data_IF_385326473539
#
_entry.id   IF_385326473539
#
_cell.length_a   1.000
_cell.length_b   1.000
_cell.length_c   1.000
_cell.angle_alpha   90.00
_cell.angle_beta   90.00
_cell.angle_gamma   90.00
#
_symmetry.space_group_name_H-M   'P 1'
#
loop_
_entity.id
_entity.type
_entity.pdbx_description
1 polymer ?
#
# COMPACT_ATOMS: atom_id res chain seq x y z
N UNK A 1 -11.19 24.03 -4.23
CA UNK A 1 -9.74 24.56 -4.18
C UNK A 1 -9.50 25.61 -5.65
N UNK A 2 -8.87 26.53 -5.63
CA UNK A 2 -8.50 27.15 -6.84
C UNK A 2 -7.80 26.74 -7.88
N UNK A 3 -6.89 25.84 -7.71
CA UNK A 3 -5.71 25.54 -7.83
C UNK A 3 -6.68 24.68 -8.97
N UNK A 4 -8.15 23.94 -8.69
CA UNK A 4 -8.32 23.20 -10.33
C UNK A 4 -8.70 24.23 -11.19
N UNK A 5 -9.29 25.38 -10.93
CA UNK A 5 -9.80 26.49 -11.94
C UNK A 5 -8.40 26.95 -12.13
N UNK A 6 -7.07 26.93 -12.00
CA UNK A 6 -5.72 27.81 -12.32
C UNK A 6 -5.28 26.87 -13.41
N UNK A 7 -5.62 25.86 -13.26
CA UNK A 7 -4.60 24.62 -13.94
C UNK A 7 -5.50 24.63 -15.40
N UNK A 8 -6.79 24.84 -15.33
CA UNK A 8 -7.49 25.35 -16.82
C UNK A 8 -7.60 26.39 -17.10
N UNK A 9 -6.80 27.45 -16.70
CA UNK A 9 -6.38 28.64 -17.67
C UNK A 9 -5.16 28.45 -18.86
N UNK A 10 -5.37 29.05 -19.59
CA UNK A 10 -3.88 29.21 -21.13
C UNK A 10 -2.59 29.45 -20.36
N UNK A 11 -2.61 29.92 -19.42
CA UNK A 11 -1.47 30.72 -18.19
C UNK A 11 -1.14 29.90 -17.32
N UNK A 12 -0.81 28.77 -17.33
CA UNK A 12 -0.79 27.99 -15.55
C UNK A 12 0.46 28.88 -14.71
N UNK A 13 1.24 29.49 -15.20
CA UNK A 13 1.87 29.88 -14.84
C UNK A 13 3.22 28.60 -14.46
N UNK A 14 4.21 29.18 -13.38
CA UNK A 14 5.06 27.82 -13.62
C UNK A 14 4.36 27.15 -12.44
N UNK A 15 4.74 25.65 -12.94
CA UNK A 15 4.47 24.25 -12.31
C UNK A 15 5.20 23.56 -11.36
N UNK A 16 5.53 23.59 -10.03
CA UNK A 16 6.26 23.17 -9.10
C UNK A 16 6.13 22.08 -8.59
N UNK A 17 7.17 20.92 -8.83
CA UNK A 17 7.35 19.53 -9.05
C UNK A 17 8.54 19.83 -7.54
N UNK A 18 7.76 18.78 -6.40
CA UNK A 18 8.63 18.50 -5.11
C UNK A 18 8.43 17.07 -4.70
N UNK A 19 9.35 16.39 -4.18
CA UNK A 19 9.67 15.18 -4.20
C UNK A 19 10.03 14.51 -2.44
N UNK A 20 9.53 13.87 -2.24
CA UNK A 20 9.14 13.46 -0.58
C UNK A 20 10.21 12.09 -0.88
N UNK A 21 11.44 11.40 0.01
CA UNK A 21 11.39 9.79 0.15
C UNK A 21 11.26 9.83 1.94
N UNK A 22 10.55 9.20 2.09
CA UNK A 22 10.31 8.75 3.35
C UNK A 22 11.04 7.46 4.07
N UNK A 23 12.11 7.17 4.72
CA UNK A 23 13.63 6.74 5.23
C UNK A 23 13.02 6.16 6.93
N UNK A 24 11.78 6.79 7.38
CA UNK A 24 11.50 6.80 8.98
C UNK A 24 10.89 5.57 8.99
N UNK A 25 10.46 4.43 8.31
CA UNK A 25 10.21 2.99 8.62
C UNK A 25 11.13 2.09 8.97
N UNK A 26 12.80 2.84 7.95
CA UNK A 26 13.89 2.13 8.44
C UNK A 26 14.82 2.73 9.38
N UNK A 27 14.24 3.74 10.19
CA UNK A 27 15.30 4.41 11.40
C UNK A 27 15.81 5.64 10.48
N UNK A 28 15.59 6.26 8.84
CA UNK A 28 16.18 7.06 8.48
C UNK A 28 15.43 8.47 8.83
N UNK A 29 16.07 9.09 7.91
CA UNK A 29 14.98 10.39 7.92
C UNK A 29 14.12 10.64 6.95
N UNK A 30 13.41 11.76 7.01
CA UNK A 30 12.77 12.12 5.97
C UNK A 30 12.79 13.16 4.87
N UNK A 31 13.46 12.11 3.69
CA UNK A 31 14.36 13.53 2.65
C UNK A 31 13.11 14.01 2.07
N UNK A 32 13.59 15.28 1.42
CA UNK A 32 12.71 16.21 0.87
C UNK A 32 13.99 17.01 -0.50
N UNK A 33 13.72 16.92 -0.99
CA UNK A 33 14.20 17.57 -2.88
C UNK A 33 13.09 17.84 -3.90
N UNK A 34 14.07 18.75 -4.75
CA UNK A 34 13.63 19.39 -6.23
C UNK A 34 14.37 19.08 -7.31
N UNK A 35 13.54 18.88 -8.55
CA UNK A 35 14.74 18.26 -9.74
C UNK A 35 15.42 19.44 -10.17
N UNK A 36 14.76 20.58 -10.00
CA UNK A 36 15.05 22.13 -10.87
C UNK A 36 16.67 22.53 -10.52
N UNK A 37 17.24 23.00 -12.20
CA UNK A 37 18.65 23.55 -11.91
C UNK A 37 19.12 24.41 -10.86
N UNK A 38 18.13 25.01 -10.25
CA UNK A 38 18.19 25.96 -9.42
C UNK A 38 19.19 25.70 -7.99
N UNK A 39 20.27 26.39 -7.35
CA UNK A 39 20.47 25.86 -6.19
C UNK A 39 20.27 26.37 -4.89
N UNK A 40 18.78 26.90 -5.04
CA UNK A 40 18.11 27.92 -3.71
C UNK A 40 17.00 26.40 -3.46
N UNK A 41 17.04 26.45 -1.91
CA UNK A 41 15.88 25.55 -1.29
C UNK A 41 14.80 25.85 -2.00
N UNK A 42 13.49 25.37 -1.96
CA UNK A 42 12.04 25.66 -2.37
C UNK A 42 11.37 25.29 -1.01
N UNK A 43 11.28 26.13 -0.47
CA UNK A 43 9.81 26.10 0.84
C UNK A 43 8.37 25.96 0.52
N UNK A 44 7.92 25.01 0.81
CA UNK A 44 6.65 24.64 0.97
C UNK A 44 5.88 24.30 2.11
N UNK A 45 4.69 24.44 2.26
CA UNK A 45 3.60 24.12 3.59
C UNK A 45 4.74 24.22 5.11
N UNK A 46 5.83 25.43 4.83
CA UNK A 46 6.77 25.14 6.25
C UNK A 46 7.97 24.21 6.04
N UNK A 47 8.14 23.44 5.02
CA UNK A 47 9.10 22.53 5.02
C UNK A 47 10.49 23.24 3.99
N UNK A 48 11.18 22.80 3.79
CA UNK A 48 12.34 23.20 3.28
C UNK A 48 12.98 22.13 2.26
N UNK A 49 12.70 21.63 0.83
CA UNK A 49 13.20 21.24 -0.84
C UNK A 49 14.69 21.82 -0.88
N UNK A 50 15.46 20.98 -0.96
CA UNK A 50 17.01 20.84 -1.44
C UNK A 50 17.25 20.67 -2.94
N UNK A 51 17.91 21.01 -3.39
CA UNK A 51 18.33 21.25 -4.98
C UNK A 51 18.78 19.77 -4.78
N UNK A 52 18.46 18.36 -5.40
CA UNK A 52 19.35 17.29 -5.74
C UNK A 52 18.52 16.90 -7.23
N UNK A 53 19.33 16.65 -8.44
CA UNK A 53 19.33 15.87 -9.25
C UNK A 53 18.26 14.91 -9.08
N UNK A 54 17.23 14.98 -9.48
CA UNK A 54 16.27 13.42 -9.84
C UNK A 54 15.03 14.02 -10.69
N UNK A 55 14.04 12.67 -11.07
CA UNK A 55 13.32 12.87 -12.29
C UNK A 55 12.66 11.30 -12.49
N UNK A 56 11.21 11.27 -12.26
CA UNK A 56 10.61 10.61 -12.26
C UNK A 56 9.98 10.50 -13.68
N UNK A 57 10.07 9.41 -14.76
CA UNK A 57 9.10 8.74 -16.22
C UNK A 57 8.35 7.68 -15.92
N UNK A 58 7.55 7.49 -17.25
CA UNK A 58 6.35 6.70 -17.14
C UNK A 58 5.37 6.86 -15.74
N UNK A 59 4.93 7.92 -15.35
CA UNK A 59 3.96 8.57 -14.97
C UNK A 59 2.48 8.22 -15.74
N UNK A 60 2.08 7.16 -15.53
CA UNK A 60 1.06 7.32 -16.66
C UNK A 60 -0.78 6.99 -15.85
N UNK A 61 -1.51 7.61 -15.72
CA UNK A 61 -2.54 7.26 -14.66
C UNK A 61 -3.58 6.60 -16.38
N UNK A 62 -3.70 5.52 -16.08
CA UNK A 62 -4.28 4.04 -16.92
C UNK A 62 -5.74 3.93 -16.54
N UNK A 63 -6.60 4.04 -16.77
CA UNK A 63 -8.28 3.98 -16.05
C UNK A 63 -8.21 2.27 -16.29
N UNK A 64 -7.69 1.82 -17.17
CA UNK A 64 -7.92 0.01 -17.39
C UNK A 64 -6.58 -0.23 -17.39
N UNK A 65 -6.16 -1.83 -17.07
CA UNK A 65 -4.81 -2.48 -17.08
C UNK A 65 -4.29 -2.40 -15.57
N UNK A 66 -2.91 -3.05 -16.06
CA UNK A 66 -1.59 -2.87 -14.51
C UNK A 66 -1.92 -1.76 -14.77
N UNK A 67 -1.27 -1.63 -13.29
CA UNK A 67 -0.95 0.10 -12.44
C UNK A 67 0.34 0.62 -13.09
N UNK A 68 0.61 1.39 -13.48
CA UNK A 68 1.94 2.26 -14.04
C UNK A 68 3.44 1.38 -13.29
N UNK A 69 4.46 1.65 -13.41
CA UNK A 69 5.39 1.30 -12.81
C UNK A 69 6.51 2.33 -13.06
N UNK A 70 6.78 3.68 -12.67
CA UNK A 70 6.99 4.49 -13.13
C UNK A 70 8.39 3.92 -12.83
N UNK A 71 9.48 5.34 -13.38
CA UNK A 71 10.97 4.70 -13.15
C UNK A 71 11.64 6.22 -12.54
N UNK A 72 11.69 5.72 -11.58
CA UNK A 72 12.72 7.09 -10.32
C UNK A 72 14.20 7.21 -10.90
N UNK A 73 14.72 8.52 -11.26
CA UNK A 73 16.28 8.28 -11.45
C UNK A 73 16.84 9.32 -10.42
N UNK A 74 17.61 9.23 -9.70
CA UNK A 74 18.57 9.78 -9.10
C UNK A 74 20.04 9.73 -8.85
N UNK A 75 20.34 11.13 -9.00
CA UNK A 75 21.55 11.46 -9.31
C UNK A 75 22.90 10.91 -8.04
N UNK A 76 23.74 10.42 -8.34
CA UNK A 76 24.47 9.71 -7.09
C UNK A 76 25.79 10.31 -6.94
N UNK A 77 25.90 11.90 -6.77
CA UNK A 77 27.21 12.59 -6.38
C UNK A 77 26.09 13.48 -5.47
N UNK A 78 26.81 13.65 -4.44
CA UNK A 78 26.68 14.84 -3.17
C UNK A 78 27.33 15.59 -3.12
N UNK A 79 27.90 16.04 -1.97
CA UNK A 79 29.00 17.05 -1.34
C UNK A 79 29.62 16.48 -0.33
N UNK A 80 30.41 16.66 0.27
CA UNK A 80 30.92 16.23 1.41
C UNK A 80 30.87 17.50 2.39
N UNK A 81 31.73 17.96 3.40
CA UNK A 81 31.39 18.90 4.30
C UNK A 81 32.04 20.26 4.12
N UNK A 82 33.51 19.74 3.59
CA UNK A 82 33.70 20.91 2.36
C UNK A 82 33.27 21.37 1.16
N UNK A 83 32.15 20.74 0.96
CA UNK A 83 31.50 21.01 -0.70
C UNK A 83 32.14 20.68 -1.94
N UNK A 84 32.85 19.43 -1.45
CA UNK A 84 33.42 18.48 -3.13
C UNK A 84 32.60 17.59 -3.25
N UNK A 85 32.27 17.26 -4.52
CA UNK A 85 31.65 16.28 -5.29
C UNK A 85 32.57 14.73 -4.46
N UNK A 86 30.81 14.32 -3.38
CA UNK A 86 31.12 13.14 -3.16
C UNK A 86 30.30 11.66 -4.16
N UNK A 87 30.95 10.85 -4.71
CA UNK A 87 30.45 9.85 -5.60
C UNK A 87 29.56 8.72 -4.60
N UNK A 88 28.43 8.43 -5.00
CA UNK A 88 27.98 7.19 -4.25
C UNK A 88 27.41 6.92 -2.99
N UNK A 89 27.04 8.75 -2.73
CA UNK A 89 25.58 9.10 -2.18
C UNK A 89 24.67 8.05 -1.55
N UNK A 90 24.06 8.38 -2.93
CA UNK A 90 22.75 7.08 -3.43
C UNK A 90 23.04 5.71 -2.91
N UNK A 91 24.03 4.87 -3.50
CA UNK A 91 24.11 3.58 -3.34
C UNK A 91 24.64 3.41 -1.61
N UNK A 92 25.17 4.46 -0.99
CA UNK A 92 25.62 4.12 0.42
C UNK A 92 24.46 4.06 0.78
N UNK A 93 23.57 4.56 0.52
CA UNK A 93 21.72 4.85 1.34
C UNK A 93 21.35 3.54 0.94
N UNK A 94 21.32 2.62 -0.45
CA UNK A 94 21.24 1.79 -0.65
C UNK A 94 21.86 0.49 0.46
N UNK A 95 23.24 0.53 0.25
CA UNK A 95 23.51 -0.55 1.17
C UNK A 95 22.99 -0.32 2.31
N UNK A 96 22.89 0.76 3.06
CA UNK A 96 22.02 0.77 4.49
C UNK A 96 21.12 0.41 4.90
N UNK A 97 20.23 0.42 3.45
CA UNK A 97 18.76 0.57 3.70
C UNK A 97 17.87 -0.69 3.04
N UNK A 98 18.96 -1.68 2.34
CA UNK A 98 18.50 -2.87 1.56
C UNK A 98 17.65 -2.18 0.17
N UNK A 99 18.22 -1.29 -0.11
CA UNK A 99 18.25 -0.80 -1.89
C UNK A 99 16.90 0.03 -1.55
N UNK A 100 16.47 0.44 -0.32
CA UNK A 100 15.69 2.01 -0.43
C UNK A 100 14.45 0.77 -0.58
N UNK A 101 14.05 -0.56 -0.90
CA UNK A 101 12.78 -1.11 -1.03
C UNK A 101 12.05 -1.34 -0.24
N UNK A 102 10.43 -0.78 -0.48
CA UNK A 102 9.67 -0.42 0.50
C UNK A 102 9.55 0.74 0.69
N UNK A 103 10.89 1.91 0.70
CA UNK A 103 10.36 2.97 0.93
C UNK A 103 9.82 3.87 -0.11
N UNK A 104 9.08 4.95 1.05
CA UNK A 104 8.04 5.72 -0.06
C UNK A 104 8.09 6.84 -0.66
N UNK A 105 8.10 7.30 -1.80
CA UNK A 105 8.29 8.37 -2.54
C UNK A 105 7.10 8.93 -3.02
N UNK A 106 6.48 10.16 -2.64
CA UNK A 106 5.70 11.18 -2.79
C UNK A 106 6.35 12.36 -3.98
N UNK A 107 5.53 12.11 -4.61
CA UNK A 107 5.53 13.43 -5.50
C UNK A 107 4.34 14.61 -5.22
N UNK A 108 4.47 15.79 -4.82
CA UNK A 108 3.81 16.81 -4.61
C UNK A 108 3.49 18.00 -5.68
N UNK A 109 2.78 18.31 -6.16
CA UNK A 109 2.31 19.28 -6.88
C UNK A 109 1.97 20.66 -6.83
N UNK A 110 2.17 21.59 -7.32
CA UNK A 110 2.08 22.95 -6.87
C UNK A 110 1.88 23.65 -7.87
N UNK A 111 1.48 25.40 -8.03
CA UNK A 111 1.76 26.40 -9.22
C UNK A 111 2.89 27.13 -8.02
N UNK A 112 3.43 27.61 -8.88
CA UNK A 112 5.09 28.23 -7.76
C UNK A 112 4.24 30.10 -7.23
N UNK A 113 3.07 30.32 -7.60
CA UNK A 113 2.27 31.61 -7.01
C UNK A 113 1.83 30.98 -5.65
N UNK A 114 1.70 29.57 -5.46
CA UNK A 114 0.99 29.38 -4.37
C UNK A 114 2.15 29.14 -3.07
N UNK A 115 3.95 29.14 -3.66
CA UNK A 115 4.62 28.54 -2.14
C UNK A 115 4.45 29.25 -1.61
N UNK A 116 5.21 29.14 -0.44
CA UNK A 116 5.39 29.72 0.86
C UNK A 116 6.07 31.24 0.46
N UNK A 117 5.92 32.39 1.35
CA UNK A 117 6.04 33.73 0.90
C UNK A 117 7.76 34.04 1.84
N UNK A 118 8.19 32.79 2.23
CA UNK A 118 9.56 32.71 2.51
C UNK A 118 10.63 32.78 1.30
N UNK A 119 10.13 32.05 0.24
CA UNK A 119 10.73 31.90 -1.04
C UNK A 119 11.09 33.21 -1.82
N UNK A 120 10.64 34.88 -1.74
CA UNK A 120 10.21 35.42 -2.50
C UNK A 120 10.86 36.91 -1.40
N UNK A 121 11.81 37.26 -2.36
CA UNK A 121 12.62 38.72 -1.71
C UNK A 121 11.19 39.78 -0.53
N UNK A 122 10.47 39.70 -1.13
CA UNK A 122 9.23 40.36 -0.79
C UNK A 122 8.03 39.75 -0.19
N UNK A 123 8.07 38.55 0.03
CA UNK A 123 6.80 37.89 0.86
C UNK A 123 5.86 37.04 -0.52
N UNK A 124 5.16 36.67 -0.65
CA UNK A 124 4.18 36.53 -0.95
C UNK A 124 2.22 36.10 -0.96
N UNK A 125 1.88 36.86 -1.50
CA UNK A 125 0.12 37.66 -0.67
C UNK A 125 -0.29 36.45 -1.76
N UNK A 126 -0.13 35.57 -2.10
CA UNK A 126 -0.75 35.21 -2.75
C UNK A 126 -0.40 33.24 -2.18
N UNK A 127 0.57 32.77 -1.54
CA UNK A 127 1.34 31.60 -0.64
C UNK A 127 -0.57 30.94 -0.34
N UNK A 128 -0.57 30.01 -0.46
CA UNK A 128 -1.78 29.08 -0.01
C UNK A 128 -0.85 27.86 0.04
N UNK A 129 -0.85 27.22 1.38
CA UNK A 129 -0.41 25.82 1.17
C UNK A 129 -1.42 24.69 0.95
N UNK A 130 -2.89 25.15 1.16
CA UNK A 130 -3.83 24.43 0.64
C UNK A 130 -3.98 24.04 -0.94
N UNK A 131 -3.38 24.72 -1.53
CA UNK A 131 -3.35 24.79 -3.03
C UNK A 131 -2.43 23.38 -3.59
N UNK A 132 -2.57 22.12 -3.92
CA UNK A 132 -1.62 21.40 -4.33
C UNK A 132 -2.88 20.72 -5.06
N UNK A 133 -2.30 19.96 -6.09
CA UNK A 133 -2.88 19.25 -7.25
C UNK A 133 -2.70 17.54 -5.88
N UNK A 134 -3.58 16.69 -6.22
CA UNK A 134 -3.70 15.51 -5.32
C UNK A 134 -2.23 15.10 -6.15
N UNK A 135 -1.62 14.61 -4.72
CA UNK A 135 -0.36 13.93 -4.47
C UNK A 135 -0.10 12.87 -5.08
N UNK A 136 0.69 12.66 -5.73
CA UNK A 136 1.30 11.04 -6.35
C UNK A 136 1.91 10.33 -5.30
N UNK A 137 1.80 9.37 -5.13
CA UNK A 137 2.68 8.13 -4.04
C UNK A 137 2.74 6.80 -4.51
N UNK A 138 4.32 6.56 -4.16
CA UNK A 138 4.88 4.96 -4.99
C UNK A 138 5.66 4.48 -3.64
N UNK A 139 5.93 3.39 -3.59
CA UNK A 139 6.85 2.50 -3.22
C UNK A 139 7.94 2.24 -3.97
N UNK A 140 9.36 1.77 -3.48
CA UNK A 140 10.50 1.69 -4.77
C UNK A 140 10.19 -0.12 -4.36
N UNK A 141 10.19 -0.41 -5.81
CA UNK A 141 10.00 -1.56 -5.61
C UNK A 141 11.28 -2.47 -5.82
N UNK A 142 12.02 -2.54 -6.79
CA UNK A 142 13.45 -2.62 -6.60
C UNK A 142 14.50 -1.72 -7.17
N UNK A 143 15.86 -2.24 -7.41
CA UNK A 143 16.59 -0.87 -8.01
C UNK A 143 17.35 -1.55 -9.59
N UNK A 144 17.04 -1.19 -10.51
CA UNK A 144 16.75 -1.84 -11.97
C UNK A 144 18.33 -1.33 -12.11
N UNK A 145 19.05 0.21 -11.91
CA UNK A 145 20.62 0.18 -12.59
C UNK A 145 20.95 1.18 -11.95
N UNK A 146 22.40 1.12 -11.04
CA UNK A 146 23.19 1.84 -10.48
C UNK A 146 25.06 2.24 -11.28
N UNK A 147 24.97 2.85 -11.24
CA UNK A 147 26.04 3.91 -11.64
C UNK A 147 26.99 4.76 -10.73
N UNK A 148 28.42 5.63 -11.15
CA UNK A 148 28.91 6.11 -10.20
C UNK A 148 27.97 7.89 -10.43
N UNK A 149 27.33 7.74 -10.97
CA UNK A 149 26.52 9.11 -11.22
C UNK A 149 24.88 9.46 -11.26
N UNK A 150 24.69 8.02 -11.93
CA UNK A 150 22.62 8.21 -10.90
C UNK A 150 22.77 6.63 -10.49
N UNK A 151 21.44 6.68 -9.38
CA UNK A 151 21.24 5.24 -9.41
C UNK A 151 19.37 5.21 -9.71
N UNK A 152 18.43 4.18 -10.67
CA UNK A 152 17.32 4.12 -10.85
C UNK A 152 16.55 2.78 -10.39
N UNK A 153 15.80 3.23 -9.88
CA UNK A 153 14.40 2.67 -9.12
C UNK A 153 13.41 2.47 -9.64
N UNK A 154 12.99 1.18 -9.96
CA UNK A 154 11.33 1.18 -10.41
C UNK A 154 10.19 0.91 -9.22
N UNK A 155 9.26 2.33 -9.29
CA UNK A 155 8.34 2.51 -8.26
C UNK A 155 6.89 1.80 -8.91
N UNK A 156 6.37 1.58 -7.42
CA UNK A 156 5.24 0.60 -7.31
C UNK A 156 4.06 1.62 -6.89
N UNK A 157 2.94 1.60 -7.22
CA UNK A 157 1.39 2.18 -6.38
C UNK A 157 1.51 1.45 -5.21
N UNK A 158 1.21 1.93 -3.99
CA UNK A 158 0.95 1.56 -3.05
C UNK A 158 -0.02 0.80 -3.01
N UNK A 159 -0.96 0.73 -3.71
CA UNK A 159 -1.60 0.02 -4.12
C UNK A 159 -1.68 -1.86 -4.91
N UNK A 160 -0.67 -1.93 -5.10
CA UNK A 160 0.18 -2.89 -5.49
C UNK A 160 -0.06 -4.21 -4.51
N UNK A 161 -1.07 -4.95 -4.31
CA UNK A 161 -0.99 -5.88 -3.08
C UNK A 161 -0.02 -7.22 -3.44
N UNK A 162 1.25 -6.35 -3.05
CA UNK A 162 2.86 -7.33 -2.85
C UNK A 162 2.22 -8.20 -1.27
N UNK A 163 2.54 -9.97 -1.89
CA UNK A 163 2.30 -11.05 -1.03
C UNK A 163 0.48 -11.13 -0.60
N UNK A 164 -0.47 -10.69 -1.07
CA UNK A 164 -1.49 -11.39 -1.95
C UNK A 164 -1.82 -12.00 -2.38
N UNK A 165 -1.71 -13.34 -2.07
CA UNK A 165 -2.43 -14.25 -2.98
C UNK A 165 -3.72 -14.77 -3.45
N UNK A 166 -4.24 -14.04 -4.26
CA UNK A 166 -5.51 -14.00 -4.94
C UNK A 166 -5.39 -15.75 -5.69
N UNK A 167 -6.65 -16.72 -5.10
CA UNK A 167 -7.97 -16.19 -4.61
C UNK A 167 -7.65 -16.29 -3.31
N UNK A 168 -7.79 -15.44 -2.03
CA UNK A 168 -8.06 -15.61 -0.57
C UNK A 168 -8.96 -16.69 -0.44
N UNK A 169 -9.21 -17.08 -1.28
CA UNK A 169 -10.57 -18.99 -0.54
C UNK A 169 -9.73 -19.91 -1.61
N UNK A 170 -9.27 -20.65 -0.80
CA UNK A 170 -8.80 -21.80 -1.37
C UNK A 170 -9.57 -23.10 -0.79
N UNK A 171 -10.38 -23.24 -2.08
CA UNK A 171 -11.78 -24.93 -1.63
C UNK A 171 -10.77 -25.79 -1.95
N UNK A 172 -11.05 -26.68 -0.57
CA UNK A 172 -10.48 -28.00 -0.26
C UNK A 172 -11.42 -29.16 0.10
N UNK A 173 -11.37 -30.04 -0.55
CA UNK A 173 -12.36 -31.10 -1.16
C UNK A 173 -12.46 -31.56 0.71
N UNK A 174 -11.19 -31.64 1.42
CA UNK A 174 -11.23 -32.47 2.59
C UNK A 174 -11.72 -31.86 3.59
N UNK A 175 -11.74 -30.56 3.70
CA UNK A 175 -11.47 -29.59 5.29
C UNK A 175 -12.77 -28.25 4.81
N UNK A 176 -13.57 -28.06 5.62
CA UNK A 176 -14.23 -26.94 5.83
C UNK A 176 -13.72 -25.43 5.84
N UNK A 177 -13.81 -24.39 5.00
CA UNK A 177 -12.98 -23.18 4.85
C UNK A 177 -13.63 -22.51 5.77
N UNK A 178 -14.62 -22.46 6.13
CA UNK A 178 -15.63 -21.52 7.40
C UNK A 178 -15.43 -22.12 8.23
N UNK A 179 -14.07 -23.04 9.00
CA UNK A 179 -13.28 -23.44 10.15
C UNK A 179 -12.38 -23.29 10.81
N UNK A 180 -11.87 -22.09 9.18
CA UNK A 180 -10.73 -21.67 9.20
C UNK A 180 -10.39 -20.19 9.08
N UNK A 181 -11.75 -19.45 8.63
CA UNK A 181 -12.08 -17.94 9.00
C UNK A 181 -12.90 -17.90 10.50
N UNK A 182 -12.78 -18.75 11.25
CA UNK A 182 -13.47 -18.63 12.62
C UNK A 182 -15.50 -18.79 12.40
N UNK A 183 -15.86 -18.43 10.79
CA UNK A 183 -17.19 -19.03 10.59
C UNK A 183 -18.06 -20.15 11.22
N UNK A 184 -17.93 -21.10 11.86
CA UNK A 184 -18.29 -21.68 12.70
C UNK A 184 -19.25 -20.98 13.80
N UNK A 185 -20.62 -21.91 13.62
CA UNK A 185 -21.88 -20.96 14.47
C UNK A 185 -21.86 -19.99 14.51
N UNK A 186 -21.10 -19.39 12.89
CA UNK A 186 -21.22 -17.84 12.39
C UNK A 186 -22.68 -17.86 11.17
N UNK A 187 -22.55 -16.85 10.55
CA UNK A 187 -23.33 -16.70 9.15
C UNK A 187 -22.93 -17.35 8.10
N UNK A 188 -21.57 -17.90 8.09
CA UNK A 188 -20.76 -19.10 6.82
C UNK A 188 -21.16 -20.21 7.18
N UNK A 189 -20.87 -20.65 8.42
CA UNK A 189 -21.18 -22.19 8.83
C UNK A 189 -23.31 -22.75 8.74
N UNK A 190 -23.72 -21.35 9.68
CA UNK A 190 -24.83 -21.51 10.23
C UNK A 190 -25.32 -22.72 10.27
N UNK A 191 -24.42 -23.51 11.14
CA UNK A 191 -24.42 -24.40 12.54
C UNK A 191 -25.56 -23.58 13.60
N UNK A 192 -26.88 -23.67 14.07
CA UNK A 192 -27.64 -22.94 14.99
C UNK A 192 -28.32 -24.32 15.92
N UNK A 193 -27.43 -25.20 15.65
CA UNK A 193 -27.92 -26.72 16.54
C UNK A 193 -27.21 -26.55 18.06
N UNK A 194 -28.15 -26.89 19.38
CA UNK A 194 -27.39 -26.80 20.35
C UNK A 194 -26.29 -27.68 20.70
N UNK A 195 -26.28 -28.51 19.96
CA UNK A 195 -25.80 -29.69 20.27
C UNK A 195 -23.94 -29.15 20.18
N UNK A 196 -22.97 -29.53 20.99
CA UNK A 196 -21.65 -29.00 20.44
C UNK A 196 -20.30 -30.39 20.80
N UNK A 197 -19.75 -29.87 20.05
CA UNK A 197 -18.05 -31.34 20.19
C UNK A 197 -17.43 -30.77 19.99
N UNK A 198 -16.58 -30.89 20.47
CA UNK A 198 -15.16 -30.92 20.13
C UNK A 198 -14.13 -31.16 19.42
N UNK A 199 -12.47 -30.51 19.18
CA UNK A 199 -11.83 -30.77 18.41
C UNK A 199 -11.86 -31.93 17.57
N UNK A 200 -11.87 -33.04 18.61
CA UNK A 200 -11.84 -34.45 18.61
C UNK A 200 -13.22 -35.36 18.01
N UNK A 201 -14.36 -34.47 18.07
CA UNK A 201 -15.95 -34.52 17.67
C UNK A 201 -16.60 -35.29 18.94
N UNK A 202 -15.61 -35.72 20.46
CA UNK A 202 -16.63 -35.81 21.18
C UNK A 202 -17.90 -34.77 21.89
N UNK A 203 -18.93 -35.41 21.84
CA UNK A 203 -20.18 -34.38 22.65
C UNK A 203 -19.65 -34.00 23.63
N UNK A 204 -19.16 -32.19 23.76
CA UNK A 204 -19.19 -31.66 25.00
C UNK A 204 -20.01 -30.46 25.46
N UNK A 205 -20.24 -30.34 26.73
CA UNK A 205 -21.40 -29.43 27.69
C UNK A 205 -20.99 -28.04 27.90
N UNK A 206 -19.38 -27.98 27.29
CA UNK A 206 -18.52 -26.61 27.48
C UNK A 206 -18.53 -25.42 26.16
N UNK A 207 -19.26 -24.62 26.00
CA UNK A 207 -19.20 -23.86 25.20
C UNK A 207 -17.67 -23.10 24.39
N UNK A 208 -16.61 -23.38 25.15
CA UNK A 208 -15.23 -22.70 24.93
C UNK A 208 -14.76 -24.43 24.69
N UNK A 209 -14.72 -25.13 24.92
CA UNK A 209 -14.21 -26.46 24.04
C UNK A 209 -15.02 -26.70 22.54
N UNK A 210 -16.42 -25.58 22.44
CA UNK A 210 -17.08 -26.34 21.22
C UNK A 210 -15.89 -26.12 19.86
N UNK A 211 -15.50 -26.86 19.35
CA UNK A 211 -15.08 -26.63 18.02
C UNK A 211 -15.02 -27.55 16.69
N UNK A 212 -15.26 -26.96 15.39
CA UNK A 212 -15.36 -28.13 14.47
C UNK A 212 -14.11 -28.11 14.08
N UNK A 213 -13.69 -29.34 13.50
CA UNK A 213 -12.61 -29.76 13.09
C UNK A 213 -12.39 -29.86 11.25
N UNK A 214 -14.14 -29.59 10.90
CA UNK A 214 -14.11 -29.26 9.25
C UNK A 214 -14.23 -30.87 8.64
N UNK A 215 -14.35 -31.46 9.02
CA UNK A 215 -14.71 -33.13 8.28
C UNK A 215 -16.08 -33.09 7.91
N UNK A 216 -16.57 -33.92 6.98
CA UNK A 216 -17.89 -34.39 6.58
C UNK A 216 -18.04 -35.12 7.79
N UNK A 217 -17.40 -36.24 8.56
CA UNK A 217 -17.80 -36.40 9.79
C UNK A 217 -18.20 -35.82 10.27
N UNK A 218 -17.93 -34.38 11.04
CA UNK A 218 -17.95 -33.24 11.87
C UNK A 218 -19.43 -33.09 11.16
N UNK A 219 -19.85 -32.45 10.28
CA UNK A 219 -21.01 -31.96 10.25
C UNK A 219 -21.80 -32.84 9.85
N UNK A 220 -21.97 -34.69 9.86
CA UNK A 220 -23.02 -35.68 9.84
C UNK A 220 -23.76 -35.52 11.05
N UNK A 221 -22.60 -35.50 12.55
CA UNK A 221 -22.56 -35.44 13.42
C UNK A 221 -23.36 -34.38 14.09
N UNK A 222 -23.33 -33.27 13.60
CA UNK A 222 -24.01 -32.22 13.92
C UNK A 222 -25.35 -32.15 13.00
N UNK A 223 -25.58 -32.87 11.97
CA UNK A 223 -27.12 -32.63 11.36
C UNK A 223 -27.19 -33.66 12.24
N UNK A 224 -27.06 -35.15 12.47
CA UNK A 224 -27.93 -36.00 13.13
C UNK A 224 -28.02 -36.24 14.36
N UNK A 225 -27.21 -34.91 15.43
CA UNK A 225 -27.94 -34.93 17.18
C UNK A 225 -29.19 -34.50 17.15
N UNK A 226 -29.79 -35.02 18.41
CA UNK A 226 -30.55 -34.48 19.04
C UNK A 226 -30.22 -32.94 19.73
N UNK A 227 -31.28 -31.63 18.82
CA UNK A 227 -31.40 -30.77 19.25
C UNK A 227 -30.18 -30.13 18.32
N UNK A 228 -29.29 -31.13 17.77
CA UNK A 228 -28.35 -30.35 16.57
C UNK A 228 -28.99 -29.65 15.09
N UNK A 229 -28.55 -29.32 14.55
CA UNK A 229 -28.94 -28.71 12.97
C UNK A 229 -28.31 -28.15 12.12
N UNK A 230 -28.67 -27.50 10.60
CA UNK A 230 -28.67 -26.74 10.01
C UNK A 230 -30.14 -25.80 9.67
N UNK A 231 -29.91 -24.83 10.20
CA UNK A 231 -31.29 -23.92 10.15
C UNK A 231 -32.03 -24.36 8.50
N UNK A 232 -33.35 -24.99 8.79
CA UNK A 232 -34.00 -25.63 7.42
C UNK A 232 -33.30 -26.56 6.65
N UNK A 233 -32.28 -27.27 7.74
CA UNK A 233 -31.58 -28.59 6.59
C UNK A 233 -30.72 -28.45 5.71
N UNK A 234 -30.20 -26.78 5.35
CA UNK A 234 -29.89 -26.52 4.25
C UNK A 234 -28.61 -26.15 4.63
N UNK A 235 -27.28 -26.40 4.37
CA UNK A 235 -25.92 -25.65 4.50
C UNK A 235 -25.64 -24.88 3.90
N UNK A 236 -24.98 -23.37 3.61
CA UNK A 236 -24.93 -22.47 3.14
C UNK A 236 -23.96 -22.65 2.40
N UNK A 237 -24.01 -21.68 1.44
CA UNK A 237 -22.88 -21.47 -0.21
C UNK A 237 -21.78 -21.85 0.43
N UNK A 238 -20.57 -23.38 -0.39
CA UNK A 238 -19.52 -23.15 0.30
C UNK A 238 -19.52 -23.86 2.01
N UNK A 239 -20.00 -23.98 1.91
CA UNK A 239 -20.34 -24.73 3.15
C UNK A 239 -20.08 -26.51 3.22
N UNK A 240 -19.47 -27.29 3.87
CA UNK A 240 -18.56 -28.29 3.51
C UNK A 240 -19.69 -29.91 3.97
N UNK A 241 -19.68 -30.59 2.93
CA UNK A 241 -19.04 -30.48 1.33
C UNK A 241 -19.57 -29.86 0.54
N UNK A 242 -18.55 -28.75 -0.38
CA UNK A 242 -19.40 -27.93 -1.35
C UNK A 242 -20.34 -28.18 -2.02
N UNK A 243 -21.65 -27.62 -2.00
CA UNK A 243 -23.15 -27.75 -2.59
C UNK A 243 -23.09 -29.09 -2.98
N UNK A 244 -23.59 -30.27 -2.67
CA UNK A 244 -24.24 -31.03 -3.37
C UNK A 244 -25.96 -31.88 -2.53
N UNK A 245 -26.69 -31.52 -2.67
CA UNK A 245 -27.60 -32.06 -1.85
C UNK A 245 -27.33 -32.89 -0.96
N UNK A 246 -27.32 -33.53 0.06
CA UNK A 246 -27.08 -34.99 0.89
C UNK A 246 -28.77 -35.28 0.83
N UNK A 247 -28.87 -35.80 -0.12
CA UNK A 247 -30.22 -36.52 -0.62
C UNK A 247 -30.49 -37.78 0.23
N UNK A 248 -30.78 -37.98 1.43
CA UNK A 248 -31.29 -39.26 1.81
C UNK A 248 -31.92 -40.10 0.56
#
# INVERSE_FOLDING_TARGET
>A
MKIYGDVQRLDLGELVDLFEIDLTPFGGEHLRFHGYLQLQVIKWQGNEYGPWPLQIEGIETKGDGPSPTPTLSVGNIGSDKDGNPLPGVISALCMQYRDLKGARVTMRRTLGKYLDADNFPEGNPDADPAQELPPQSWEIELKQSENSQSVSFELATVMNADGVRLPGLIVQTSVCQWTRIGGYRGSYCAYAGQAMFDRDNQPTTDPAADRCPGLLSSCRLRLEATNGGFAGGNMNFLAFPAADRLRG
#
